data_IF_731265508526
#
_entry.id   IF_731265508526
#
_cell.length_a   1.000
_cell.length_b   1.000
_cell.length_c   1.000
_cell.angle_alpha   90.00
_cell.angle_beta   90.00
_cell.angle_gamma   90.00
#
_symmetry.space_group_name_H-M   'P 1'
#
loop_
_entity.id
_entity.type
_entity.pdbx_description
1 polymer ?
#
# COMPACT_ATOMS: atom_id res chain seq x y z
N UNK A 1 -20.74 11.99 11.81
CA UNK A 1 -19.32 12.12 11.48
C UNK A 1 -18.88 10.36 11.59
N UNK A 2 -18.55 10.13 10.48
CA UNK A 2 -17.17 9.07 10.73
C UNK A 2 -16.17 9.16 11.82
N UNK A 3 -15.29 8.22 12.57
CA UNK A 3 -14.23 8.07 12.65
C UNK A 3 -13.22 7.09 12.63
N UNK A 4 -11.83 7.68 12.45
CA UNK A 4 -10.68 7.04 11.91
C UNK A 4 -10.03 6.42 12.99
N UNK A 5 -9.15 5.39 13.31
CA UNK A 5 -8.04 4.71 14.28
C UNK A 5 -6.61 4.78 13.55
N UNK A 6 -6.22 5.80 13.81
CA UNK A 6 -4.47 5.78 13.13
C UNK A 6 -3.66 5.05 14.05
N UNK A 7 -2.42 4.77 13.40
CA UNK A 7 -1.24 4.58 14.37
C UNK A 7 -0.61 5.29 14.35
N UNK A 8 -0.08 5.80 13.14
CA UNK A 8 0.70 7.31 13.12
C UNK A 8 0.81 8.16 11.74
N UNK A 9 1.16 9.19 12.41
CA UNK A 9 1.31 9.98 10.68
C UNK A 9 2.80 10.55 11.02
N UNK A 10 3.65 10.72 9.53
CA UNK A 10 4.91 11.00 9.37
C UNK A 10 4.94 11.44 7.88
N UNK A 11 5.96 12.21 8.24
CA UNK A 11 7.14 12.70 6.86
C UNK A 11 8.00 11.96 6.24
N UNK A 12 8.04 11.30 4.98
CA UNK A 12 9.54 10.45 4.92
C UNK A 12 9.31 10.42 3.31
N UNK A 13 10.50 9.24 3.06
CA UNK A 13 10.35 9.21 1.42
C UNK A 13 10.14 7.72 1.08
N UNK A 14 8.51 8.01 0.10
CA UNK A 14 8.32 6.07 -0.33
C UNK A 14 9.52 5.17 -0.34
N UNK A 15 9.41 4.22 0.28
CA UNK A 15 10.16 3.52 -0.10
C UNK A 15 10.19 1.78 -0.62
N UNK A 16 8.90 2.01 -1.74
CA UNK A 16 8.45 1.11 -2.18
C UNK A 16 7.91 1.39 -3.31
N UNK A 17 7.69 0.41 -4.48
CA UNK A 17 6.73 0.61 -6.05
C UNK A 17 7.45 1.88 -6.91
N UNK A 18 6.49 2.26 -7.62
CA UNK A 18 7.44 2.78 -9.07
C UNK A 18 7.33 4.67 -8.43
N UNK A 19 6.77 4.59 -7.42
CA UNK A 19 7.27 5.96 -6.23
C UNK A 19 8.45 6.26 -5.51
N UNK A 20 9.46 4.75 -5.50
CA UNK A 20 11.07 5.07 -4.76
C UNK A 20 11.21 6.32 -4.89
N UNK A 21 11.93 7.27 -3.33
CA UNK A 21 12.11 8.36 -3.76
C UNK A 21 11.79 9.57 -3.61
N UNK A 22 10.71 9.53 -3.94
CA UNK A 22 9.48 10.54 -3.36
C UNK A 22 9.13 10.79 -2.38
N UNK A 23 9.15 12.12 -1.69
CA UNK A 23 9.05 13.08 -0.52
C UNK A 23 7.13 12.79 -0.18
N UNK A 24 6.77 11.74 0.39
CA UNK A 24 5.32 11.49 0.89
C UNK A 24 4.78 12.33 2.57
N UNK A 25 3.74 12.14 2.80
CA UNK A 25 3.08 12.45 4.45
C UNK A 25 2.33 11.27 3.95
N UNK A 26 2.54 10.45 5.13
CA UNK A 26 2.08 8.89 5.24
C UNK A 26 1.52 9.21 6.84
N UNK A 27 -0.05 8.78 6.52
CA UNK A 27 -1.27 8.16 7.49
C UNK A 27 -1.77 7.14 7.21
N UNK A 28 -0.70 6.43 8.33
CA UNK A 28 -0.88 4.50 8.78
C UNK A 28 -2.08 4.52 9.85
N UNK A 29 -3.49 3.87 9.05
CA UNK A 29 -4.56 3.48 9.37
C UNK A 29 -3.98 1.86 10.40
N UNK A 30 -4.60 1.73 11.42
CA UNK A 30 -4.82 0.74 12.05
C UNK A 30 -5.95 -0.65 11.60
N UNK A 31 -5.83 -1.79 11.98
CA UNK A 31 -6.42 -2.57 11.54
C UNK A 31 -6.02 -3.41 9.90
N UNK A 32 -5.91 -4.71 10.09
CA UNK A 32 -6.02 -5.43 9.11
C UNK A 32 -6.56 -6.32 8.66
N UNK A 33 -7.12 -6.92 7.48
CA UNK A 33 -7.71 -8.15 7.34
C UNK A 33 -7.41 -9.31 7.04
N UNK A 34 -6.02 -9.25 6.48
CA UNK A 34 -4.38 -10.11 6.65
C UNK A 34 -3.74 -10.32 7.80
N UNK A 35 -3.29 -11.12 7.81
CA UNK A 35 -2.24 -11.64 9.01
C UNK A 35 -0.97 -12.15 8.06
N UNK A 36 -0.09 -11.16 6.96
CA UNK A 36 0.62 -11.73 6.66
C UNK A 36 2.11 -12.32 7.19
N UNK A 37 2.78 -13.44 7.52
CA UNK A 37 4.07 -13.94 7.95
C UNK A 37 5.28 -12.84 7.95
N UNK A 38 5.17 -11.96 6.84
CA UNK A 38 6.45 -10.98 6.78
C UNK A 38 6.01 -9.41 7.12
N UNK A 39 4.76 -9.48 7.80
CA UNK A 39 4.42 -7.81 8.72
C UNK A 39 5.37 -7.46 8.90
N UNK A 40 5.87 -6.09 8.77
CA UNK A 40 6.12 -5.44 9.37
C UNK A 40 5.88 -4.45 10.12
N UNK A 41 4.93 -4.25 10.25
CA UNK A 41 4.16 -3.20 10.52
C UNK A 41 3.12 -3.72 12.01
N UNK A 42 3.18 -4.51 13.14
CA UNK A 42 2.52 -5.11 13.84
C UNK A 42 1.87 -4.69 14.53
N UNK A 43 2.23 -3.46 15.24
CA UNK A 43 1.75 -2.36 15.85
C UNK A 43 0.42 -1.83 14.82
N UNK A 44 0.22 -1.91 13.27
CA UNK A 44 -0.87 -1.60 12.46
C UNK A 44 -1.58 -2.61 12.66
N UNK A 45 -1.64 -3.96 13.10
CA UNK A 45 -2.74 -4.58 13.43
C UNK A 45 -4.01 -4.32 13.95
N UNK A 46 -3.70 -3.98 15.14
CA UNK A 46 -4.65 -3.81 16.28
C UNK A 46 -5.03 -1.98 16.24
N UNK A 47 -6.63 -1.86 16.53
CA UNK A 47 -6.66 -0.57 17.09
C UNK A 47 -5.75 0.25 18.34
N UNK A 48 -5.53 1.28 18.21
CA UNK A 48 -4.83 1.87 19.37
C UNK A 48 -5.08 3.33 19.54
N UNK A 49 -5.24 3.67 21.21
CA UNK A 49 -5.48 4.85 21.85
C UNK A 49 -4.86 5.73 21.49
N UNK A 50 -3.94 5.76 21.04
CA UNK A 50 -3.46 7.28 20.34
C UNK A 50 -2.46 7.04 19.33
N UNK A 51 -2.43 7.77 18.40
CA UNK A 51 -1.57 8.02 17.34
C UNK A 51 -0.44 9.09 17.33
N UNK A 52 0.88 8.58 16.88
CA UNK A 52 1.78 9.72 17.01
C UNK A 52 2.01 10.36 15.67
N UNK A 53 2.10 11.72 15.92
CA UNK A 53 2.66 12.31 14.51
C UNK A 53 4.27 12.70 14.90
N UNK A 54 4.70 12.53 13.44
CA UNK A 54 6.65 12.64 13.17
C UNK A 54 6.82 13.51 12.30
N UNK A 55 7.10 14.73 13.09
CA UNK A 55 7.06 16.11 11.74
C UNK A 55 8.38 16.19 12.62
N UNK A 56 8.87 18.16 12.81
CA UNK A 56 9.80 18.62 13.37
C UNK A 56 9.86 18.28 14.77
N UNK A 57 8.55 17.97 16.03
CA UNK A 57 8.26 17.45 17.08
C UNK A 57 7.42 16.19 17.09
N UNK A 58 7.86 15.20 17.70
CA UNK A 58 6.85 14.28 18.08
C UNK A 58 5.72 14.20 18.99
N UNK A 59 4.71 14.59 18.60
CA UNK A 59 3.26 14.15 19.35
C UNK A 59 2.72 13.36 19.48
N UNK A 60 1.86 12.64 20.12
CA UNK A 60 0.60 11.99 20.43
C UNK A 60 -0.84 12.71 20.38
N UNK A 61 -1.83 12.01 19.83
CA UNK A 61 -3.31 12.43 19.51
C UNK A 61 -4.23 11.52 20.11
N UNK A 62 -5.06 11.77 20.07
CA UNK A 62 -6.26 10.29 20.89
C UNK A 62 -6.78 9.72 19.32
N UNK A 63 -6.99 8.68 19.75
CA UNK A 63 -7.71 7.89 18.61
C UNK A 63 -9.66 7.41 19.41
N UNK A 64 -10.44 7.24 19.14
CA UNK A 64 -10.68 7.73 17.59
C UNK A 64 -10.39 9.48 16.94
N UNK A 65 -10.11 9.77 16.03
CA UNK A 65 -9.85 11.17 15.33
C UNK A 65 -11.22 11.45 14.27
N UNK A 66 -11.55 12.65 14.01
CA UNK A 66 -12.51 12.65 13.04
C UNK A 66 -11.85 13.24 11.27
N UNK A 67 -12.35 13.15 10.91
CA UNK A 67 -11.67 13.58 9.51
C UNK A 67 -10.80 14.76 8.77
N UNK A 68 -11.79 16.14 9.70
CA UNK A 68 -11.29 17.34 10.21
C UNK A 68 -9.94 17.28 10.93
N UNK A 69 -10.13 16.62 12.17
CA UNK A 69 -9.05 16.99 12.88
C UNK A 69 -7.63 16.01 12.48
N UNK A 70 -8.12 14.92 11.70
CA UNK A 70 -7.01 14.11 10.97
C UNK A 70 -6.36 14.71 9.71
N UNK A 71 -6.86 15.98 9.06
CA UNK A 71 -6.71 17.00 7.95
C UNK A 71 -5.43 18.05 8.50
N UNK A 72 -6.54 18.47 9.83
CA UNK A 72 -5.20 19.51 10.62
C UNK A 72 -4.45 18.86 10.74
N UNK A 73 -4.08 17.93 11.49
CA UNK A 73 -2.85 17.05 12.09
C UNK A 73 -2.10 17.21 10.84
N UNK A 74 -2.06 16.90 9.73
CA UNK A 74 -1.85 16.51 8.64
C UNK A 74 -0.89 17.59 7.78
N UNK A 75 -1.48 19.07 7.72
CA UNK A 75 -1.55 20.16 7.69
C UNK A 75 -0.40 20.98 8.71
N UNK A 76 -0.18 20.39 9.70
CA UNK A 76 1.11 20.71 10.53
C UNK A 76 2.39 20.40 9.77
N UNK A 77 2.38 19.23 9.38
CA UNK A 77 3.40 18.95 8.86
C UNK A 77 4.27 19.73 7.29
N UNK A 78 4.92 20.27 7.49
CA UNK A 78 5.04 21.78 6.80
C UNK A 78 6.01 21.33 5.32
N UNK A 79 6.35 20.11 5.30
CA UNK A 79 7.23 19.95 4.30
C UNK A 79 6.89 19.31 2.99
N UNK A 80 7.48 20.22 2.10
CA UNK A 80 7.20 20.10 0.67
C UNK A 80 6.83 18.39 0.12
N UNK A 81 5.83 17.79 -0.44
CA UNK A 81 5.54 16.63 -0.32
C UNK A 81 4.72 16.41 -2.01
N UNK A 82 5.21 14.95 -2.15
CA UNK A 82 4.36 14.41 -3.71
C UNK A 82 3.20 14.36 -3.58
N UNK A 83 2.37 13.56 -2.70
CA UNK A 83 1.45 13.32 -2.01
C UNK A 83 1.21 12.82 -0.43
N UNK A 84 -0.02 12.78 0.16
CA UNK A 84 -0.65 12.04 0.59
C UNK A 84 -0.41 10.72 0.82
N UNK A 85 0.48 9.59 1.40
CA UNK A 85 -0.14 8.32 1.43
C UNK A 85 -1.05 7.57 2.40
N UNK A 86 -2.00 6.99 1.82
CA UNK A 86 -3.19 6.71 2.57
C UNK A 86 -2.33 4.97 2.50
N UNK A 87 -2.01 4.66 4.13
CA UNK A 87 -1.72 3.12 4.10
C UNK A 87 -2.12 2.36 5.59
N UNK A 88 -1.55 1.93 5.81
CA UNK A 88 -1.30 1.14 7.18
C UNK A 88 -1.40 -0.24 7.47
N UNK A 89 -2.05 -0.96 8.54
CA UNK A 89 -2.90 -2.44 7.85
C UNK A 89 -3.61 -2.49 6.76
N UNK A 90 -4.53 -2.39 6.84
CA UNK A 90 -5.71 -1.50 5.51
C UNK A 90 -6.60 -0.64 5.63
N UNK A 91 -6.44 0.38 5.03
CA UNK A 91 -6.94 1.47 5.00
C UNK A 91 -8.04 1.39 4.67
N UNK A 92 -8.68 0.51 3.57
CA UNK A 92 -10.09 0.14 2.74
C UNK A 92 -10.84 -0.11 4.26
N UNK A 93 -10.66 -0.74 5.63
CA UNK A 93 -11.41 -1.73 6.01
C UNK A 93 -12.04 0.42 6.90
N UNK A 94 -11.40 1.04 6.56
CA UNK A 94 -12.07 2.46 7.22
C UNK A 94 -12.68 3.03 5.90
N UNK A 95 -13.44 2.70 4.83
CA UNK A 95 -13.56 3.57 4.11
C UNK A 95 -14.97 4.61 3.94
N UNK A 96 -16.06 4.24 5.35
CA UNK A 96 -16.15 5.76 4.83
C UNK A 96 -15.90 6.36 6.02
N UNK A 97 -14.97 6.51 6.68
CA UNK A 97 -14.11 7.60 7.04
C UNK A 97 -13.14 8.16 6.30
N UNK A 98 -12.70 7.25 5.54
CA UNK A 98 -11.69 8.06 3.84
C UNK A 98 -12.74 8.70 3.51
N UNK A 99 -13.88 8.14 3.06
CA UNK A 99 -14.87 8.87 1.73
C UNK A 99 -15.27 10.47 3.18
N UNK A 100 -14.91 10.89 3.88
CA UNK A 100 -15.03 12.03 4.48
C UNK A 100 -13.85 12.47 4.65
N UNK A 101 -12.49 11.93 4.69
CA UNK A 101 -11.42 12.34 4.90
C UNK A 101 -11.00 13.32 3.33
N UNK A 102 -10.73 12.41 2.10
CA UNK A 102 -9.89 12.68 0.94
C UNK A 102 -10.87 13.85 0.41
N UNK A 103 -12.01 13.86 0.45
CA UNK A 103 -12.24 15.18 -0.27
C UNK A 103 -11.75 16.33 0.55
N UNK A 104 -11.26 16.45 1.65
CA UNK A 104 -10.72 17.53 2.92
C UNK A 104 -9.94 17.86 2.35
N UNK A 105 -8.90 16.55 2.23
CA UNK A 105 -7.59 16.47 1.42
C UNK A 105 -7.31 17.21 0.25
N UNK A 106 -8.23 16.45 -0.49
CA UNK A 106 -8.43 17.16 -2.08
C UNK A 106 -8.47 18.88 -2.28
N UNK A 107 -9.70 19.59 -1.39
CA UNK A 107 -9.79 21.29 -1.62
C UNK A 107 -8.19 21.47 -0.63
N UNK A 108 -7.55 21.14 -0.18
CA UNK A 108 -6.45 21.02 0.59
C UNK A 108 -5.13 21.41 -0.57
N UNK A 109 -5.67 20.99 -1.75
CA UNK A 109 -4.73 20.49 -3.23
C UNK A 109 -3.90 19.58 -2.76
N UNK A 110 -4.33 18.09 -2.06
CA UNK A 110 -3.39 17.17 -1.87
C UNK A 110 -3.16 16.25 -3.33
N UNK A 111 -2.63 15.92 -3.41
CA UNK A 111 -2.39 14.67 -3.92
C UNK A 111 -2.50 13.01 -3.28
N UNK A 112 -3.16 12.14 -3.55
CA UNK A 112 -3.61 11.39 -3.08
C UNK A 112 -3.34 9.86 -3.38
N UNK A 113 -2.28 9.12 -2.80
CA UNK A 113 -1.44 7.81 -2.76
C UNK A 113 -2.16 6.63 -2.34
N UNK A 114 -3.18 5.88 -2.37
CA UNK A 114 -3.34 4.73 -1.33
C UNK A 114 -2.45 3.25 -1.85
N UNK A 115 -2.01 2.77 -0.90
CA UNK A 115 -1.45 1.67 -0.39
C UNK A 115 -2.45 0.54 0.02
N UNK A 116 -2.95 -0.02 -0.62
CA UNK A 116 -4.16 -1.40 -0.33
C UNK A 116 -3.52 -2.88 -0.69
N UNK A 117 -3.84 -3.79 0.18
CA UNK A 117 -3.60 -4.91 -0.01
C UNK A 117 -5.03 -5.93 -1.01
N UNK A 118 -5.01 -5.22 -2.24
CA UNK A 118 -6.46 -5.12 -2.92
C UNK A 118 -7.34 -6.15 -2.56
N UNK A 119 -7.94 -6.64 -1.81
CA UNK A 119 -9.27 -7.14 -1.06
C UNK A 119 -10.91 -6.58 -0.59
N UNK A 120 -10.54 -5.39 -0.72
CA UNK A 120 -11.90 -4.75 -0.19
C UNK A 120 -12.45 -3.36 -1.65
N UNK A 121 -12.91 -4.35 -2.78
CA UNK A 121 -13.58 -3.85 -3.95
C UNK A 121 -14.50 -2.59 -3.69
N UNK A 122 -15.54 -2.94 -3.03
CA UNK A 122 -16.51 -2.10 -2.44
C UNK A 122 -16.15 -0.80 -1.67
N UNK A 123 -15.23 -1.11 -0.78
CA UNK A 123 -14.86 0.26 -0.42
C UNK A 123 -13.91 0.86 -0.60
N UNK A 124 -13.09 0.78 -1.62
CA UNK A 124 -12.46 1.52 -3.15
C UNK A 124 -13.13 1.97 -3.87
N UNK A 125 -14.88 1.31 -3.85
CA UNK A 125 -15.54 2.30 -5.14
C UNK A 125 -16.17 3.76 -4.83
N UNK A 126 -16.04 3.74 -2.78
CA UNK A 126 -16.64 4.67 -2.19
C UNK A 126 -15.96 5.79 -2.49
N UNK A 127 -14.65 5.06 -2.62
CA UNK A 127 -13.41 6.88 -2.51
C UNK A 127 -12.67 6.49 -3.99
N UNK A 128 -12.77 6.17 -4.83
CA UNK A 128 -12.02 6.24 -5.91
C UNK A 128 -11.67 7.53 -6.86
N UNK A 129 -12.84 8.08 -6.57
CA UNK A 129 -13.02 9.30 -7.05
C UNK A 129 -11.79 10.66 -6.57
N UNK A 130 -11.83 10.06 -5.03
CA UNK A 130 -10.84 11.04 -4.54
C UNK A 130 -9.29 10.52 -4.29
N UNK A 131 -8.70 9.44 -5.66
CA UNK A 131 -7.42 8.71 -5.33
C UNK A 131 -7.06 9.57 -6.73
N UNK A 132 -5.68 9.50 -6.52
CA UNK A 132 -4.70 10.26 -7.38
C UNK A 132 -3.75 8.30 -8.00
N UNK A 133 -2.79 7.60 -7.13
CA UNK A 133 -2.39 6.58 -7.65
C UNK A 133 -3.10 5.62 -6.32
N UNK A 134 -2.96 4.38 -6.93
CA UNK A 134 -3.30 3.26 -6.25
C UNK A 134 -1.90 2.21 -6.34
N UNK A 135 -1.58 2.23 -5.60
CA UNK A 135 -0.08 1.06 -5.42
C UNK A 135 -0.86 -0.39 -4.89
N UNK A 136 -1.49 -1.39 -5.84
CA UNK A 136 -2.22 -2.28 -5.10
C UNK A 136 -1.44 -3.17 -5.06
N UNK A 137 -1.02 -4.34 -3.75
CA UNK A 137 -0.20 -4.99 -3.04
C UNK A 137 -1.55 -6.18 -3.16
N UNK A 138 -0.85 -7.21 -4.53
CA UNK A 138 -1.35 -8.46 -4.54
C UNK A 138 -0.64 -9.61 -3.64
N UNK A 139 -1.39 -10.42 -2.71
CA UNK A 139 -1.02 -11.00 -1.86
C UNK A 139 -0.97 -12.45 -1.96
N UNK A 140 0.43 -12.61 -1.97
CA UNK A 140 0.68 -14.20 -2.84
C UNK A 140 0.71 -15.36 -1.99
N UNK A 141 0.07 -16.41 -1.71
CA UNK A 141 0.27 -17.29 -0.64
C UNK A 141 1.16 -17.71 0.01
N UNK A 142 2.05 -18.08 -1.04
CA UNK A 142 3.49 -18.40 -0.93
C UNK A 142 4.31 -17.24 0.26
N UNK A 143 3.79 -16.07 0.20
CA UNK A 143 4.33 -15.22 0.53
C UNK A 143 4.44 -14.85 2.18
N UNK A 144 2.65 -14.66 1.89
CA UNK A 144 2.07 -14.39 2.94
C UNK A 144 1.40 -15.78 3.97
N UNK A 145 1.20 -16.53 3.49
CA UNK A 145 0.14 -18.02 4.33
C UNK A 145 -1.20 -17.79 4.34
N UNK A 146 -1.64 -16.71 3.69
CA UNK A 146 -3.02 -16.54 3.90
C UNK A 146 -3.64 -16.89 2.37
N UNK A 147 -4.53 -17.50 2.10
CA UNK A 147 -5.04 -17.83 0.70
C UNK A 147 -4.91 -16.39 -0.12
N UNK A 148 -4.73 -17.03 -1.50
CA UNK A 148 -4.97 -15.72 -2.35
C UNK A 148 -6.68 -15.71 -2.68
N UNK A 149 -6.53 -13.87 -2.67
CA UNK A 149 -8.01 -12.98 -2.76
C UNK A 149 -7.97 -13.13 -4.87
N UNK A 150 -7.92 -13.74 -4.99
CA UNK A 150 -7.55 -13.22 -6.88
C UNK A 150 -9.15 -12.74 -7.41
N UNK A 151 -10.40 -13.29 -6.87
CA UNK A 151 -11.54 -12.48 -7.23
C UNK A 151 -11.44 -11.46 -7.01
N UNK A 152 -11.20 -10.93 -5.15
CA UNK A 152 -11.68 -9.99 -4.74
C UNK A 152 -10.44 -8.84 -5.59
N UNK A 153 -9.32 -9.01 -5.96
CA UNK A 153 -8.18 -8.35 -6.00
C UNK A 153 -8.68 -8.20 -7.65
N UNK A 154 -9.34 -8.86 -8.72
CA UNK A 154 -9.68 -8.81 -9.79
C UNK A 154 -10.74 -7.81 -9.82
N UNK A 155 -11.76 -7.66 -9.01
CA UNK A 155 -12.70 -6.29 -8.86
C UNK A 155 -12.03 -5.15 -8.65
N UNK A 156 -11.17 -5.07 -7.54
CA UNK A 156 -10.35 -3.98 -7.04
C UNK A 156 -9.59 -3.68 -8.20
N UNK A 157 -8.69 -4.25 -9.02
CA UNK A 157 -8.04 -3.56 -10.47
C UNK A 157 -8.78 -3.30 -10.92
N UNK A 158 -9.82 -3.32 -11.71
CA UNK A 158 -10.63 -3.02 -12.74
C UNK A 158 -11.33 -1.59 -12.12
N UNK A 159 -11.85 -1.32 -11.16
CA UNK A 159 -12.21 0.07 -9.95
C UNK A 159 -10.90 0.85 -10.16
N UNK A 160 -10.04 0.48 -9.76
CA UNK A 160 -8.30 1.00 -9.86
C UNK A 160 -7.82 1.25 -11.21
N UNK A 161 -8.63 1.21 -12.53
CA UNK A 161 -7.65 1.20 -13.58
C UNK A 161 -7.94 2.60 -14.07
N UNK A 162 -9.07 3.45 -13.30
CA UNK A 162 -9.29 4.46 -13.98
C UNK A 162 -7.91 5.67 -13.47
N UNK A 163 -7.19 4.94 -12.49
CA UNK A 163 -6.06 5.75 -11.71
C UNK A 163 -4.58 5.70 -12.00
N UNK A 164 -3.70 5.87 -12.18
CA UNK A 164 -2.53 5.71 -11.75
C UNK A 164 -2.15 4.49 -11.16
N UNK A 165 -2.22 3.45 -11.62
CA UNK A 165 -2.06 1.88 -10.93
C UNK A 165 -0.89 1.11 -11.28
N UNK A 166 -0.27 1.04 -10.41
CA UNK A 166 0.27 -0.38 -10.57
C UNK A 166 0.15 -1.12 -9.64
N UNK A 167 0.85 -2.79 -10.15
CA UNK A 167 0.40 -3.67 -8.73
C UNK A 167 1.81 -4.60 -8.22
N UNK A 168 1.86 -4.50 -7.19
CA UNK A 168 2.80 -4.64 -6.63
C UNK A 168 3.01 -6.59 -6.18
N UNK A 169 3.71 -7.65 -6.28
CA UNK A 169 4.35 -8.60 -5.56
C UNK A 169 5.33 -8.88 -4.71
N UNK A 170 4.44 -8.80 -3.27
CA UNK A 170 5.62 -8.75 -2.60
C UNK A 170 6.41 -11.12 -2.81
N UNK A 171 7.71 -10.90 -2.86
CA UNK A 171 7.82 -12.66 -3.49
C UNK A 171 8.87 -12.94 -2.55
N UNK A 172 9.20 -14.18 -2.43
CA UNK A 172 9.59 -15.51 -1.40
C UNK A 172 10.43 -16.19 -2.05
N UNK A 173 11.82 -17.05 -1.65
CA UNK A 173 12.48 -18.03 -2.07
C UNK A 173 11.22 -18.97 -2.67
N UNK A 174 10.23 -19.14 -2.25
CA UNK A 174 9.11 -20.26 -2.39
C UNK A 174 8.19 -20.34 -3.24
N UNK A 175 8.07 -18.94 -3.89
CA UNK A 175 6.80 -18.05 -5.35
C UNK A 175 7.16 -18.86 -6.19
N UNK A 176 5.92 -19.36 -6.69
CA UNK A 176 5.71 -20.74 -7.91
C UNK A 176 6.14 -19.98 -8.91
N UNK A 177 6.24 -20.37 -10.45
CA UNK A 177 5.94 -19.58 -11.55
C UNK A 177 4.21 -19.31 -11.36
N UNK A 178 3.40 -20.59 -11.05
CA UNK A 178 1.97 -20.77 -11.04
C UNK A 178 1.37 -19.61 -10.50
N UNK A 179 1.62 -18.99 -9.33
CA UNK A 179 1.55 -17.53 -8.61
C UNK A 179 1.93 -16.87 -9.64
N UNK A 180 3.34 -16.54 -10.16
CA UNK A 180 3.31 -15.13 -10.76
C UNK A 180 2.43 -15.34 -12.11
N UNK A 181 2.33 -16.69 -12.39
CA UNK A 181 1.50 -16.50 -13.93
C UNK A 181 -0.34 -16.27 -13.58
N UNK A 182 -0.44 -16.66 -12.64
CA UNK A 182 -1.93 -16.35 -12.08
C UNK A 182 -1.95 -14.86 -11.43
N UNK A 183 -1.14 -14.40 -11.26
CA UNK A 183 -1.47 -12.93 -10.61
C UNK A 183 -0.82 -11.70 -11.93
N UNK A 184 -0.19 -12.37 -12.70
CA UNK A 184 0.33 -11.83 -14.05
C UNK A 184 -1.13 -11.26 -14.95
N UNK A 185 -1.68 -12.73 -15.20
CA UNK A 185 -3.19 -13.13 -15.89
C UNK A 185 -4.04 -11.84 -15.47
N UNK A 186 -4.18 -12.01 -14.39
CA UNK A 186 -5.45 -10.78 -13.41
C UNK A 186 -5.19 -9.97 -14.13
N UNK A 187 -3.70 -9.48 -14.11
CA UNK A 187 -3.61 -7.70 -14.29
C UNK A 187 -3.82 -7.59 -15.85
N UNK A 188 -3.46 -8.14 -16.27
CA UNK A 188 -3.54 -8.54 -18.09
C UNK A 188 -4.61 -8.67 -18.50
N UNK A 189 -6.06 -9.22 -17.85
CA UNK A 189 -7.17 -8.99 -17.54
C UNK A 189 -7.55 -7.34 -17.78
N UNK A 190 -7.14 -6.64 -17.01
CA UNK A 190 -7.54 -5.03 -16.88
C UNK A 190 -6.79 -4.44 -18.17
N UNK A 191 -5.52 -4.43 -18.01
CA UNK A 191 -4.32 -3.78 -19.04
C UNK A 191 -3.19 -4.59 -18.90
N UNK A 192 -2.64 -4.44 -19.87
CA UNK A 192 -1.37 -5.13 -20.23
C UNK A 192 -0.07 -3.94 -19.93
N UNK A 193 -0.53 -3.06 -19.84
CA UNK A 193 0.22 -1.56 -19.80
C UNK A 193 0.33 -1.31 -18.06
N UNK A 194 -0.53 -1.71 -17.19
CA UNK A 194 -0.48 -1.58 -15.75
C UNK A 194 1.20 -2.52 -15.50
N UNK A 195 2.01 -1.03 -14.60
CA UNK A 195 3.24 -1.83 -14.30
C UNK A 195 3.02 -3.00 -12.85
N UNK A 196 4.12 -4.20 -13.22
CA UNK A 196 4.06 -5.28 -12.09
C UNK A 196 5.26 -5.00 -10.94
N UNK A 197 5.55 -4.96 -10.46
CA UNK A 197 6.57 -4.81 -8.97
C UNK A 197 6.86 -5.73 -8.57
N UNK A 198 8.20 -6.41 -8.35
CA UNK A 198 8.60 -7.75 -8.19
C UNK A 198 9.01 -7.19 -6.82
N UNK A 199 8.72 -7.04 -5.45
CA UNK A 199 9.43 -6.71 -4.17
C UNK A 199 9.91 -8.22 -3.59
N UNK A 200 11.29 -8.13 -3.27
CA UNK A 200 12.06 -9.32 -2.47
C UNK A 200 11.67 -8.73 -1.21
N UNK A 201 11.03 -9.68 -0.49
CA UNK A 201 10.66 -9.69 0.99
C UNK A 201 12.06 -9.57 1.82
N UNK A 202 11.56 -8.79 2.95
CA UNK A 202 12.71 -8.27 3.93
C UNK A 202 12.69 -9.51 4.72
N UNK A 203 13.93 -10.23 4.78
CA UNK A 203 13.96 -11.49 5.77
C UNK A 203 13.31 -11.24 7.56
N UNK A 204 12.16 -11.68 7.74
CA UNK A 204 11.03 -11.46 8.66
C UNK A 204 10.08 -12.63 8.99
N UNK A 205 9.67 -13.19 10.14
CA UNK A 205 8.72 -14.04 10.30
C UNK A 205 8.71 -15.64 9.57
N UNK A 206 10.31 -15.61 9.10
CA UNK A 206 10.84 -17.17 8.58
C UNK A 206 10.56 -16.67 6.59
N UNK A 207 9.82 -15.59 6.32
CA UNK A 207 10.04 -15.24 4.81
C UNK A 207 11.43 -15.26 4.61
N UNK A 208 12.16 -15.47 3.09
CA UNK A 208 13.32 -14.98 2.82
C UNK A 208 13.27 -15.20 1.49
N UNK A 209 13.82 -13.79 1.09
CA UNK A 209 13.98 -13.31 -0.43
C UNK A 209 14.35 -14.16 -1.37
N UNK A 210 14.27 -14.39 -2.51
CA UNK A 210 14.78 -14.95 -3.94
C UNK A 210 16.02 -14.71 -3.87
N UNK A 211 16.45 -15.42 -4.70
CA UNK A 211 18.19 -14.61 -4.69
C UNK A 211 18.16 -14.03 -6.42
N UNK A 212 19.52 -13.61 -6.54
CA UNK A 212 19.52 -12.45 -8.02
C UNK A 212 19.32 -13.00 -9.29
N UNK A 213 19.30 -14.48 -9.51
CA UNK A 213 18.34 -15.41 -10.74
C UNK A 213 17.63 -15.32 -10.76
N UNK A 214 16.77 -16.03 -9.58
CA UNK A 214 15.36 -16.43 -9.43
C UNK A 214 14.45 -14.83 -9.60
N UNK A 215 14.89 -14.02 -9.10
CA UNK A 215 14.45 -12.50 -9.47
C UNK A 215 14.71 -12.34 -10.78
N UNK A 216 15.32 -12.23 -11.54
CA UNK A 216 15.80 -12.43 -12.93
C UNK A 216 14.42 -13.31 -14.19
N UNK A 217 14.99 -14.80 -13.03
CA UNK A 217 13.65 -15.43 -13.53
C UNK A 217 12.38 -15.23 -13.77
N UNK A 218 11.69 -15.08 -12.68
CA UNK A 218 10.03 -14.10 -12.41
C UNK A 218 9.53 -13.27 -13.43
N UNK A 219 10.72 -12.21 -13.07
CA UNK A 219 10.53 -10.88 -13.96
C UNK A 219 10.36 -11.48 -15.63
N UNK A 220 11.09 -12.20 -16.06
CA UNK A 220 11.42 -12.55 -17.42
C UNK A 220 9.65 -13.53 -17.34
N UNK A 221 9.55 -13.94 -16.94
CA UNK A 221 7.99 -15.15 -16.77
C UNK A 221 6.75 -14.47 -16.39
N UNK A 222 6.76 -13.19 -15.77
CA UNK A 222 5.75 -11.96 -15.86
C UNK A 222 6.25 -11.42 -16.94
N UNK A 223 7.03 -11.08 -17.79
CA UNK A 223 7.40 -10.08 -19.07
C UNK A 223 6.76 -10.80 -19.91
N UNK A 224 6.27 -12.20 -19.88
CA UNK A 224 5.76 -12.48 -21.42
C UNK A 224 4.30 -12.24 -21.24
N UNK A 225 3.49 -11.83 -20.12
CA UNK A 225 2.44 -11.45 -19.55
C UNK A 225 2.02 -10.09 -20.08
N UNK A 226 2.74 -9.45 -18.98
CA UNK A 226 2.73 -7.71 -19.45
C UNK A 226 3.62 -6.95 -19.55
N UNK A 227 3.58 -5.34 -20.12
CA UNK A 227 4.58 -5.16 -20.57
C UNK A 227 5.81 -4.59 -19.83
N UNK A 228 5.38 -4.03 -18.44
CA UNK A 228 6.50 -3.69 -17.52
C UNK A 228 6.73 -4.49 -16.13
N UNK A 229 7.67 -4.94 -16.28
CA UNK A 229 7.94 -5.24 -15.44
C UNK A 229 8.93 -5.13 -14.49
N UNK A 230 9.39 -4.20 -12.74
CA UNK A 230 10.38 -4.13 -12.54
C UNK A 230 10.45 -4.57 -10.98
N UNK A 231 11.73 -4.94 -10.56
CA UNK A 231 12.58 -5.27 -9.34
C UNK A 231 13.02 -4.36 -8.51
N UNK A 232 11.80 -4.05 -7.39
CA UNK A 232 12.34 -3.25 -6.76
C UNK A 232 12.14 -3.65 -5.18
N UNK A 233 12.87 -3.66 -4.88
CA UNK A 233 13.44 -3.86 -3.31
C UNK A 233 12.83 -2.99 -2.23
N UNK A 234 12.38 -2.66 -1.19
CA UNK A 234 12.24 -1.92 -0.53
C UNK A 234 13.55 -1.12 0.13
N UNK A 235 13.41 0.56 -0.07
CA UNK A 235 14.61 0.91 0.46
C UNK A 235 15.00 1.53 1.94
N UNK A 236 13.44 1.67 2.12
CA UNK A 236 13.60 2.51 3.66
C UNK A 236 14.37 1.87 4.71
N UNK A 237 14.59 0.60 4.84
CA UNK A 237 15.25 -0.40 5.31
C UNK A 237 16.65 0.23 5.77
N UNK A 238 17.05 0.01 4.09
CA UNK A 238 18.52 0.09 3.78
C UNK A 238 19.21 1.53 4.34
N UNK A 239 18.42 2.35 4.43
CA UNK A 239 18.72 3.58 4.02
C UNK A 239 18.24 4.56 5.92
N UNK A 240 17.32 3.88 6.74
CA UNK A 240 17.73 3.73 8.26
C UNK A 240 16.67 4.67 8.47
N UNK A 241 15.53 4.69 6.94
CA UNK A 241 13.94 5.50 7.33
C UNK A 241 13.02 4.51 7.26
N UNK A 242 12.02 5.03 8.04
CA UNK A 242 10.54 5.07 8.35
C UNK A 242 9.74 5.87 7.29
#
# INVERSE_FOLDING_TARGET
MTQGNVCDVFSSIQGEGILVGVRQAFVRFSECNLNCRFCDTQEAKSRVSKFSVKGNEHRFHSNPVTAEGLAEVLSLLRDPRHSVSITGGEPLLQGDFLAELLPILKRQGEEIYLETNATLPEELEKIIDWVDWVSADVKLESATGNPAMYEENRRLLKIAAQKKLFVKLVVVKETTKEELVEAGELVREVSRRIAMILQPVKPLGGAEPPDGRRLIEMADELGEIVKEVRVIPQIHPILGWR
#
